data_IF_746871843088
#
_entry.id   IF_746871843088
#
_cell.length_a   1.000
_cell.length_b   1.000
_cell.length_c   1.000
_cell.angle_alpha   90.00
_cell.angle_beta   90.00
_cell.angle_gamma   90.00
#
_symmetry.space_group_name_H-M   'P 1'
#
loop_
_entity.id
_entity.type
_entity.pdbx_description
1 polymer ?
#
# COMPACT_ATOMS: atom_id res chain seq x y z
N UNK A 1 -9.82 -10.13 -19.21
CA UNK A 1 -10.75 -11.15 -18.10
C UNK A 1 -10.49 -10.78 -16.69
N UNK A 2 -8.98 -11.07 -16.06
CA UNK A 2 -8.71 -10.64 -14.89
C UNK A 2 -9.35 -9.65 -14.09
N UNK A 3 -9.16 -8.42 -15.34
CA UNK A 3 -9.30 -7.29 -14.30
C UNK A 3 -10.94 -6.65 -13.81
N UNK A 4 -11.50 -6.83 -14.64
CA UNK A 4 -13.06 -6.74 -14.66
C UNK A 4 -13.71 -7.98 -13.30
N UNK A 5 -12.97 -9.22 -12.98
CA UNK A 5 -13.72 -9.68 -11.82
C UNK A 5 -13.10 -9.37 -10.51
N UNK A 6 -12.31 -8.28 -10.62
CA UNK A 6 -11.60 -7.97 -8.94
C UNK A 6 -11.67 -6.53 -8.70
N UNK A 7 -11.80 -5.60 -9.51
CA UNK A 7 -11.84 -4.28 -9.25
C UNK A 7 -13.22 -3.30 -10.03
N UNK A 8 -14.22 -3.90 -10.37
CA UNK A 8 -15.24 -3.34 -11.42
C UNK A 8 -16.16 -3.09 -9.73
N UNK A 9 -15.88 -1.81 -9.08
CA UNK A 9 -17.19 -1.35 -8.06
C UNK A 9 -17.36 0.00 -8.13
N UNK A 10 -18.48 0.41 -8.07
CA UNK A 10 -19.36 1.42 -8.61
C UNK A 10 -19.06 2.80 -7.34
N UNK A 11 -18.50 2.04 -5.96
CA UNK A 11 -18.51 3.08 -5.13
C UNK A 11 -17.25 3.34 -4.18
N UNK A 12 -16.04 3.20 -4.17
CA UNK A 12 -14.94 2.68 -3.78
C UNK A 12 -13.89 3.68 -3.41
N UNK A 13 -14.95 5.34 -3.58
CA UNK A 13 -14.17 5.88 -2.88
C UNK A 13 -13.97 6.31 -1.30
N UNK A 14 -14.41 5.70 -0.59
CA UNK A 14 -14.44 5.35 1.14
C UNK A 14 -13.45 4.11 1.46
N UNK A 15 -12.51 3.46 0.67
CA UNK A 15 -11.91 2.44 1.23
C UNK A 15 -10.80 2.78 1.46
N UNK A 16 -10.59 1.96 2.92
CA UNK A 16 -8.74 1.87 3.51
C UNK A 16 -8.70 0.82 2.70
N UNK A 17 -7.10 1.11 1.76
CA UNK A 17 -6.44 -0.38 0.86
C UNK A 17 -5.63 -0.82 0.80
N UNK A 18 -5.47 -1.91 1.61
CA UNK A 18 -3.77 -2.82 2.16
C UNK A 18 -3.69 -3.34 0.77
N UNK A 19 -2.28 -2.53 0.23
CA UNK A 19 -1.98 -3.43 -0.51
C UNK A 19 -0.72 -4.51 0.00
N UNK A 20 -0.13 -5.75 -0.05
CA UNK A 20 0.30 -6.43 0.28
C UNK A 20 1.28 -7.29 -0.58
N UNK A 21 2.46 -6.67 -0.69
CA UNK A 21 3.28 -7.34 -1.92
C UNK A 21 4.31 -8.51 -1.02
N UNK A 22 4.09 -9.57 -1.71
CA UNK A 22 5.39 -10.76 -1.49
C UNK A 22 6.42 -10.49 -2.88
N UNK A 23 7.67 -9.81 -2.56
CA UNK A 23 9.00 -10.17 -2.99
C UNK A 23 9.91 -10.89 -3.28
N UNK A 24 10.72 -11.11 -4.10
CA UNK A 24 12.15 -12.11 -4.21
C UNK A 24 12.93 -11.04 -3.50
N UNK A 25 13.77 -11.95 -2.18
CA UNK A 25 15.13 -11.56 -1.64
C UNK A 25 15.86 -10.41 -2.86
N UNK A 26 16.15 -11.47 -3.71
CA UNK A 26 17.17 -10.72 -4.89
C UNK A 26 16.42 -9.47 -6.10
N UNK A 27 15.32 -9.24 -5.92
CA UNK A 27 14.09 -8.53 -6.71
C UNK A 27 14.80 -6.94 -6.51
N UNK A 28 15.09 -6.54 -8.05
CA UNK A 28 15.57 -5.12 -8.29
C UNK A 28 14.47 -4.09 -7.47
N UNK A 29 14.97 -2.76 -6.85
CA UNK A 29 14.91 -2.01 -6.48
C UNK A 29 14.18 -1.06 -7.28
N UNK A 30 14.88 -0.86 -8.48
CA UNK A 30 13.60 -0.10 -9.84
C UNK A 30 12.76 -0.95 -10.03
N UNK A 31 12.26 -2.37 -10.45
CA UNK A 31 10.90 -3.15 -10.32
C UNK A 31 10.20 -2.58 -8.66
N UNK A 32 10.58 -3.01 -7.77
CA UNK A 32 10.01 -2.49 -6.61
C UNK A 32 8.84 -1.27 -6.85
N UNK A 33 9.83 -0.40 -7.18
CA UNK A 33 9.58 1.26 -7.32
C UNK A 33 8.59 1.55 -8.40
N UNK A 34 9.10 0.95 -9.17
CA UNK A 34 7.98 0.84 -10.37
C UNK A 34 6.48 0.70 -10.49
N UNK A 35 6.43 -0.40 -9.48
CA UNK A 35 5.66 -1.34 -8.69
C UNK A 35 4.75 -0.36 -7.77
N UNK A 36 5.24 0.25 -6.87
CA UNK A 36 4.42 0.81 -5.77
C UNK A 36 4.14 2.58 -6.36
N UNK A 37 5.01 3.02 -7.65
CA UNK A 37 4.02 4.21 -8.37
C UNK A 37 2.71 3.87 -9.10
N UNK A 38 2.78 2.50 -10.27
CA UNK A 38 1.76 2.06 -10.49
C UNK A 38 0.32 1.82 -9.55
N UNK A 39 1.04 1.02 -8.23
CA UNK A 39 -0.29 1.03 -7.11
C UNK A 39 -0.60 2.58 -6.51
N UNK A 40 0.23 3.71 -6.41
CA UNK A 40 -0.35 4.88 -5.72
C UNK A 40 -1.35 5.44 -7.18
N UNK A 41 -0.66 4.91 -8.24
CA UNK A 41 -1.40 5.90 -9.43
C UNK A 41 -2.94 5.63 -9.93
N UNK A 42 -3.23 3.80 -9.09
CA UNK A 42 -4.14 3.25 -9.58
C UNK A 42 -5.23 3.73 -8.56
N UNK A 43 -4.78 4.07 -6.66
CA UNK A 43 -5.86 3.70 -5.73
C UNK A 43 -5.22 5.23 -5.16
N UNK A 44 -4.69 5.89 -5.37
CA UNK A 44 -4.74 7.35 -4.85
C UNK A 44 -5.25 8.33 -6.15
N UNK A 45 -6.53 8.81 -6.02
CA UNK A 45 -7.17 9.83 -6.89
C UNK A 45 -7.01 10.93 -6.19
N UNK A 46 -6.56 11.95 -7.06
CA UNK A 46 -6.30 13.64 -6.18
C UNK A 46 -7.32 14.03 -7.65
N UNK A 47 -8.55 14.90 -7.31
CA UNK A 47 -9.15 15.92 -8.32
C UNK A 47 -9.29 16.77 -7.85
N UNK A 48 -9.61 17.75 -8.49
CA UNK A 48 -9.04 19.43 -8.54
C UNK A 48 -9.28 19.46 -7.16
N UNK A 49 -10.51 19.34 -6.19
CA UNK A 49 -10.94 20.42 -5.10
C UNK A 49 -11.03 18.90 -4.18
N UNK A 50 -11.00 17.91 -4.20
CA UNK A 50 -10.94 16.08 -3.42
C UNK A 50 -9.76 15.93 -3.41
N UNK A 51 -9.57 14.73 -2.62
CA UNK A 51 -9.06 13.30 -2.44
C UNK A 51 -10.19 12.09 -2.69
N UNK A 52 -10.32 11.72 -4.31
CA UNK A 52 -11.38 10.97 -4.47
C UNK A 52 -10.95 9.58 -3.67
N UNK A 53 -9.87 9.31 -3.14
CA UNK A 53 -9.36 8.01 -3.31
C UNK A 53 -7.90 8.07 -2.67
N UNK A 54 -7.75 8.10 -1.25
CA UNK A 54 -6.97 8.03 -0.18
C UNK A 54 -5.56 7.42 -0.48
N UNK A 55 -4.82 7.50 0.41
CA UNK A 55 -3.63 6.71 0.13
C UNK A 55 -3.56 5.51 0.67
N UNK A 56 -3.02 4.38 -0.13
CA UNK A 56 -2.87 3.21 -0.32
C UNK A 56 -2.13 2.78 0.96
N UNK A 57 -2.27 1.69 1.76
CA UNK A 57 -1.43 1.37 2.79
C UNK A 57 -0.43 0.39 2.01
N UNK A 58 0.59 0.47 1.95
CA UNK A 58 1.67 -0.96 1.22
C UNK A 58 2.27 -1.38 2.12
N UNK A 59 2.47 -2.72 1.86
CA UNK A 59 3.38 -3.66 2.87
C UNK A 59 3.97 -4.47 1.74
N UNK A 60 5.19 -4.34 1.60
CA UNK A 60 6.05 -5.91 0.97
C UNK A 60 7.33 -6.45 2.24
N UNK A 61 6.72 -7.82 1.61
CA UNK A 61 7.20 -8.95 2.46
C UNK A 61 8.27 -9.09 1.89
N UNK A 62 9.14 -10.22 2.47
CA UNK A 62 10.53 -10.40 2.09
C UNK A 62 11.51 -9.56 1.43
N UNK A 63 11.33 -8.16 1.98
CA UNK A 63 11.79 -6.72 1.59
C UNK A 63 13.00 -6.61 2.90
N UNK A 64 14.22 -6.63 2.55
CA UNK A 64 15.36 -5.71 3.35
C UNK A 64 14.96 -4.70 4.22
N UNK A 65 15.32 -4.17 5.63
CA UNK A 65 15.17 -2.89 6.02
C UNK A 65 16.23 -2.01 5.42
N UNK A 66 17.38 -2.38 4.93
CA UNK A 66 18.00 -1.55 4.22
C UNK A 66 17.44 -0.93 3.08
N UNK A 67 17.06 -1.76 1.85
CA UNK A 67 15.99 -1.61 0.80
C UNK A 67 15.16 -1.28 0.63
N UNK A 68 14.31 -1.68 2.00
CA UNK A 68 13.05 -0.19 2.14
C UNK A 68 13.39 1.49 2.10
N UNK A 69 14.47 1.04 3.31
CA UNK A 69 15.14 2.59 3.56
C UNK A 69 15.41 2.90 2.41
N UNK A 70 15.86 2.44 1.42
CA UNK A 70 16.58 2.75 0.61
C UNK A 70 15.08 3.14 -0.94
N UNK A 71 14.35 2.49 -0.60
CA UNK A 71 12.79 2.54 -1.89
C UNK A 71 12.49 3.85 -1.47
N UNK A 72 11.95 3.96 0.09
CA UNK A 72 11.44 5.26 0.69
C UNK A 72 12.05 6.34 0.10
N UNK A 73 13.41 6.50 0.58
CA UNK A 73 14.74 7.68 -0.23
C UNK A 73 14.27 8.35 -1.46
N UNK A 74 14.35 6.87 -2.70
CA UNK A 74 13.89 7.02 -3.68
C UNK A 74 12.42 7.76 -4.42
N UNK A 75 11.65 7.04 -3.60
CA UNK A 75 9.93 7.47 -3.68
C UNK A 75 9.95 9.49 -3.22
N UNK A 76 10.55 9.47 -2.31
CA UNK A 76 10.79 11.26 -1.75
C UNK A 76 11.28 11.90 -2.94
N UNK A 77 12.53 11.25 -3.48
CA UNK A 77 13.14 11.87 -4.34
C UNK A 77 12.55 12.39 -5.77
N UNK A 78 11.34 11.09 -6.05
CA UNK A 78 10.53 11.52 -6.88
C UNK A 78 9.56 12.35 -6.75
N UNK A 79 9.23 12.86 -5.67
CA UNK A 79 8.24 13.84 -5.11
C UNK A 79 7.29 13.18 -4.60
N UNK A 80 6.99 12.42 -4.44
CA UNK A 80 5.85 11.41 -3.42
C UNK A 80 5.96 11.68 -2.13
N UNK A 81 4.84 12.76 -1.52
CA UNK A 81 4.83 12.63 -0.51
C UNK A 81 4.12 10.80 0.60
N UNK A 82 5.00 10.37 1.23
CA UNK A 82 4.86 9.27 2.35
C UNK A 82 4.67 9.59 3.59
N UNK A 83 3.90 8.81 3.82
CA UNK A 83 3.96 8.27 5.98
C UNK A 83 4.02 6.94 5.84
N UNK A 84 5.03 6.50 7.39
CA UNK A 84 5.38 5.50 7.37
C UNK A 84 5.18 5.12 9.33
N UNK A 85 4.65 6.17 9.60
CA UNK A 85 3.90 5.64 11.34
C UNK A 85 4.96 6.27 12.64
N UNK A 86 6.11 7.02 11.48
CA UNK A 86 7.33 7.70 12.88
C UNK A 86 7.18 9.18 12.55
N UNK A 87 7.21 9.82 13.03
CA UNK A 87 7.18 11.21 13.38
C UNK A 87 8.66 12.25 13.31
N UNK A 88 9.47 11.84 13.75
CA UNK A 88 10.72 11.64 13.94
C UNK A 88 11.46 10.70 14.21
N UNK A 89 13.58 10.67 14.29
CA UNK A 89 13.98 10.33 14.02
C UNK A 89 13.83 9.12 15.57
N UNK A 90 13.82 7.93 15.43
CA UNK A 90 14.11 7.26 16.55
C UNK A 90 12.31 7.00 17.27
N UNK A 91 11.70 7.74 16.82
CA UNK A 91 10.27 7.68 17.75
C UNK A 91 10.06 6.60 17.49
N UNK A 92 8.64 5.93 18.87
CA UNK A 92 7.99 5.49 18.62
C UNK A 92 7.09 5.17 17.49
N UNK A 93 6.30 4.54 17.33
CA UNK A 93 5.24 4.16 15.91
C UNK A 93 3.39 4.61 17.04
N UNK A 94 3.60 5.45 15.67
CA UNK A 94 2.28 6.54 15.86
C UNK A 94 1.45 6.15 15.16
N UNK A 95 0.45 5.20 15.68
CA UNK A 95 -1.07 5.08 14.99
C UNK A 95 -1.63 6.12 14.79
N UNK A 96 -1.71 7.38 15.62
CA UNK A 96 -2.61 8.21 14.94
C UNK A 96 -2.12 9.15 13.80
N UNK A 97 -0.61 9.36 13.94
CA UNK A 97 0.16 10.09 12.55
C UNK A 97 -0.28 8.77 11.40
N UNK A 98 0.22 7.73 11.59
CA UNK A 98 -0.17 6.32 10.30
C UNK A 98 -1.65 6.83 10.10
N UNK A 99 -2.78 6.68 10.54
CA UNK A 99 -4.11 6.65 10.24
C UNK A 99 -4.51 7.99 9.58
N UNK A 100 -3.19 9.17 9.39
CA UNK A 100 -3.58 10.72 8.82
C UNK A 100 -4.56 10.41 7.69
N UNK A 101 -5.19 11.00 7.62
CA UNK A 101 -6.27 10.82 6.21
C UNK A 101 -5.37 11.98 5.10
N UNK A 102 -5.41 11.17 3.74
CA UNK A 102 -5.16 12.04 2.88
C UNK A 102 -5.69 13.46 2.21
N UNK A 103 -5.24 14.46 2.13
CA UNK A 103 -5.92 15.68 2.15
C UNK A 103 -5.02 16.40 0.97
N UNK A 104 -5.77 17.19 0.43
CA UNK A 104 -4.74 18.19 -0.69
C UNK A 104 -3.95 18.84 -0.34
N UNK A 105 -3.82 19.62 1.16
CA UNK A 105 -2.88 20.35 1.93
C UNK A 105 -1.78 19.40 2.12
N UNK A 106 -2.08 18.00 2.81
CA UNK A 106 -0.67 17.38 3.28
C UNK A 106 -0.08 16.43 1.73
N UNK A 107 -0.74 16.69 1.05
CA UNK A 107 -0.69 15.79 -0.41
C UNK A 107 -0.16 14.05 -0.04
N UNK A 108 -0.40 13.67 1.13
CA UNK A 108 -0.14 11.95 1.59
C UNK A 108 -0.98 11.24 0.30
N UNK A 109 -0.19 10.49 -0.17
CA UNK A 109 -0.22 9.78 -1.25
C UNK A 109 0.07 8.47 -1.21
N UNK A 110 1.11 8.09 0.06
CA UNK A 110 1.14 6.48 0.32
C UNK A 110 1.48 6.71 1.66
N UNK A 111 1.09 5.16 2.17
CA UNK A 111 1.18 4.82 3.43
C UNK A 111 1.99 3.81 3.54
N UNK A 112 3.21 3.55 3.75
CA UNK A 112 4.41 2.56 4.29
C UNK A 112 3.92 1.86 5.06
N UNK A 113 3.66 0.75 5.06
CA UNK A 113 4.09 -0.35 6.33
C UNK A 113 5.61 -0.78 6.92
N UNK A 114 5.97 -0.87 8.15
CA UNK A 114 7.62 -1.10 7.90
C UNK A 114 7.80 -2.69 8.35
N UNK A 115 6.53 -2.96 9.16
CA UNK A 115 6.87 -4.92 9.59
C UNK A 115 5.86 -5.30 9.77
N UNK A 116 5.72 -6.81 10.39
CA UNK A 116 4.34 -7.96 10.51
C UNK A 116 3.60 -6.84 11.51
N UNK A 117 4.35 -6.50 12.45
CA UNK A 117 3.94 -5.86 13.67
C UNK A 117 2.57 -4.86 13.49
N UNK A 118 3.20 -3.78 12.89
CA UNK A 118 2.37 -2.79 12.11
C UNK A 118 1.57 -3.34 11.35
N UNK A 119 0.99 -4.00 10.48
CA UNK A 119 0.58 -4.43 9.95
C UNK A 119 -0.82 -4.83 10.40
N UNK A 120 -0.31 -5.62 11.58
CA UNK A 120 -1.17 -6.66 12.52
C UNK A 120 -2.45 -5.47 13.21
N UNK A 121 -1.41 -4.58 13.51
CA UNK A 121 -2.23 -2.96 14.60
C UNK A 121 -2.68 -2.40 13.45
N UNK A 122 -2.67 -2.30 12.04
CA UNK A 122 -3.19 -1.40 11.51
C UNK A 122 -4.35 -1.79 11.20
N UNK A 123 -4.30 -3.31 10.65
CA UNK A 123 -5.50 -4.18 9.97
C UNK A 123 -6.51 -4.22 11.34
N UNK A 124 -6.35 -4.29 12.52
CA UNK A 124 -7.11 -4.91 13.57
C UNK A 124 -7.93 -3.29 14.16
N UNK A 125 -7.12 -2.14 13.83
CA UNK A 125 -7.57 -0.82 13.94
C UNK A 125 -8.87 -0.37 13.64
N UNK A 126 -9.64 0.08 13.90
CA UNK A 126 -11.05 0.68 13.31
C UNK A 126 -10.62 2.24 12.60
N UNK A 127 -10.47 2.23 11.44
CA UNK A 127 -10.20 3.54 10.32
C UNK A 127 -11.89 4.34 10.45
N UNK A 128 -13.16 3.88 11.08
CA UNK A 128 -13.88 4.65 10.11
C UNK A 128 -14.69 4.43 9.36
N UNK A 129 -14.28 3.29 8.53
CA UNK A 129 -14.20 2.98 7.10
C UNK A 129 -13.89 1.68 6.60
N UNK A 130 -14.79 0.95 5.38
CA UNK A 130 -14.10 -0.61 5.28
C UNK A 130 -13.02 -0.34 4.65
N UNK A 131 -12.16 -1.62 5.18
CA UNK A 131 -10.59 -2.12 4.71
C UNK A 131 -11.13 -2.98 3.11
N UNK A 132 -10.08 -2.88 2.70
CA UNK A 132 -9.94 -3.70 1.81
C UNK A 132 -8.63 -4.11 1.38
N UNK A 133 -8.60 -5.55 1.25
CA UNK A 133 -6.77 -6.20 1.33
C UNK A 133 -6.47 -6.68 0.06
N UNK A 134 -5.30 -6.31 -0.59
CA UNK A 134 -5.06 -6.76 -1.99
C UNK A 134 -3.95 -7.79 -1.90
N UNK A 135 -3.63 -8.96 -2.04
CA UNK A 135 -2.26 -9.94 -1.46
C UNK A 135 -1.99 -10.14 -3.01
N UNK A 136 -0.71 -9.89 -3.32
CA UNK A 136 0.06 -10.30 -4.31
C UNK A 136 0.90 -11.17 -3.90
N UNK A 137 0.90 -12.66 -3.94
CA UNK A 137 1.85 -13.33 -3.13
C UNK A 137 2.58 -14.35 -4.36
N UNK A 138 3.74 -14.76 -4.31
CA UNK A 138 4.63 -15.81 -5.14
C UNK A 138 4.61 -17.27 -3.81
N UNK A 139 4.03 -17.27 -2.82
CA UNK A 139 3.76 -18.59 -2.12
C UNK A 139 2.95 -18.60 -1.99
N UNK A 140 2.43 -17.86 -0.82
CA UNK A 140 1.00 -18.07 -0.10
C UNK A 140 0.20 -16.58 0.47
N UNK A 141 -0.73 -16.59 0.01
CA UNK A 141 -1.18 -14.90 1.15
C UNK A 141 -1.25 -15.07 2.38
N UNK A 142 -0.91 -13.99 3.16
CA UNK A 142 -0.91 -13.65 4.81
C UNK A 142 -2.44 -14.50 5.31
N UNK A 143 -2.58 -14.61 6.00
CA UNK A 143 -3.40 -14.91 7.11
C UNK A 143 -4.41 -13.45 7.38
N UNK A 144 -4.81 -13.28 7.07
CA UNK A 144 -5.71 -12.25 7.47
C UNK A 144 -6.98 -11.92 8.39
N UNK A 145 -7.07 -10.94 8.90
CA UNK A 145 -8.92 -11.35 10.10
C UNK A 145 -9.44 -11.63 9.19
N UNK A 146 -11.06 -12.74 9.30
CA UNK A 146 -11.63 -13.27 8.69
C UNK A 146 -13.02 -12.02 8.05
N UNK A 147 -13.24 -11.04 8.35
CA UNK A 147 -14.13 -10.57 8.05
C UNK A 147 -13.51 -9.43 7.36
N UNK A 148 -12.87 -9.24 6.85
CA UNK A 148 -12.03 -7.91 5.66
C UNK A 148 -11.98 -8.71 4.35
N UNK A 149 -12.47 -7.46 3.94
CA UNK A 149 -12.83 -8.30 1.65
C UNK A 149 -11.37 -8.09 1.52
N UNK A 150 -10.89 -9.22 0.79
CA UNK A 150 -9.85 -9.83 0.71
C UNK A 150 -9.77 -10.18 -1.11
N UNK A 151 -8.57 -9.78 -2.11
CA UNK A 151 -8.66 -10.31 -2.92
C UNK A 151 -7.14 -11.01 -3.02
N UNK A 152 -6.84 -12.53 -3.16
CA UNK A 152 -5.81 -12.94 -3.40
C UNK A 152 -5.43 -13.28 -4.74
N UNK A 153 -3.75 -13.12 -5.42
CA UNK A 153 -4.05 -13.44 -6.96
C UNK A 153 -1.99 -13.85 -6.29
N UNK A 154 -2.02 -14.88 -7.17
CA UNK A 154 -1.12 -15.52 -6.98
C UNK A 154 0.10 -14.38 -8.43
N UNK A 155 1.36 -14.39 -8.26
CA UNK A 155 1.94 -13.74 -8.89
C UNK A 155 3.69 -14.62 -9.45
N UNK A 156 3.84 -14.16 -10.20
CA UNK A 156 5.06 -15.03 -10.26
C UNK A 156 6.36 -13.93 -10.95
N UNK A 157 5.86 -12.72 -11.43
CA UNK A 157 6.71 -11.51 -11.18
C UNK A 157 6.11 -10.21 -10.94
N UNK A 158 7.01 -9.22 -10.48
CA UNK A 158 6.12 -7.79 -10.24
C UNK A 158 5.57 -7.29 -11.48
N UNK A 159 6.20 -7.94 -12.59
CA UNK A 159 5.46 -7.25 -13.77
C UNK A 159 3.80 -7.33 -13.96
N UNK A 160 3.33 -8.56 -13.39
CA UNK A 160 1.82 -9.57 -13.51
C UNK A 160 1.14 -8.20 -13.09
N UNK A 161 1.37 -7.72 -11.20
CA UNK A 161 0.65 -6.50 -10.63
C UNK A 161 0.68 -5.19 -11.56
N UNK A 162 1.19 -4.93 -12.93
CA UNK A 162 1.17 -3.95 -13.98
C UNK A 162 -0.56 -4.12 -14.26
N UNK A 163 0.16 -5.16 -15.31
CA UNK A 163 -1.36 -6.12 -15.86
C UNK A 163 -2.87 -5.57 -15.47
N UNK A 164 -2.64 -6.07 -13.89
CA UNK A 164 -3.79 -5.88 -12.92
C UNK A 164 -4.17 -4.64 -12.64
N UNK A 165 -3.30 -3.96 -12.68
CA UNK A 165 -3.74 -2.79 -11.73
C UNK A 165 -3.25 -1.60 -12.90
N UNK A 166 -3.21 -1.48 -13.77
CA UNK A 166 -3.75 -0.91 -14.77
C UNK A 166 -4.55 -0.40 -15.29
#
# INVERSE_FOLDING_TARGET
AIKKKHFTYCNIDNWERFIIIEVKENENLSSIKTTVHQIKHKFYRRQAKVIKSGAPYIYIRNISRKKLKQLKASLVSDGVVLIDGYNYMDSDFNLEAFRTKSTLENGISIKIINNDEILSQIIACDLKSAKKVYQFYLSAPLAIATDIDEVNIEIKTLNEIQQIVS
#
